data_IF_318798232908
#
_entry.id   IF_318798232908
#
_cell.length_a   1.000
_cell.length_b   1.000
_cell.length_c   1.000
_cell.angle_alpha   90.00
_cell.angle_beta   90.00
_cell.angle_gamma   90.00
#
_symmetry.space_group_name_H-M   'P 1'
#
loop_
_entity.id
_entity.type
_entity.pdbx_description
1 polymer ?
#
# COMPACT_ATOMS: atom_id res chain seq x y z
N UNK A 1 25.52 17.92 8.93
CA UNK A 1 26.03 16.63 9.10
C UNK A 1 25.81 15.43 10.12
N UNK A 2 25.71 16.13 11.08
CA UNK A 2 25.00 15.47 12.56
C UNK A 2 23.83 15.12 12.27
N UNK A 3 23.03 15.95 12.64
CA UNK A 3 21.14 15.79 12.12
C UNK A 3 20.91 14.94 10.84
N UNK A 4 21.82 14.49 9.87
CA UNK A 4 21.15 13.36 8.79
C UNK A 4 21.54 12.32 9.55
N UNK A 5 22.86 11.77 10.16
CA UNK A 5 23.27 10.98 10.79
C UNK A 5 22.34 10.48 11.56
N UNK A 6 21.97 11.02 12.93
CA UNK A 6 21.00 10.78 13.30
C UNK A 6 19.89 10.10 12.88
N UNK A 7 19.22 11.05 12.08
CA UNK A 7 17.82 10.56 11.73
C UNK A 7 18.09 9.14 10.91
N UNK A 8 19.03 9.16 10.32
CA UNK A 8 19.10 7.39 9.79
C UNK A 8 19.65 6.30 10.57
N UNK A 9 19.93 6.82 11.86
CA UNK A 9 19.93 5.95 12.72
C UNK A 9 18.73 5.41 13.73
N UNK A 10 17.79 6.35 13.89
CA UNK A 10 16.77 6.41 14.24
C UNK A 10 15.52 5.88 13.39
N UNK A 11 15.88 6.07 12.21
CA UNK A 11 14.87 5.28 10.61
C UNK A 11 15.66 3.42 10.95
N UNK A 12 16.44 2.79 11.82
CA UNK A 12 16.82 1.72 11.52
C UNK A 12 16.28 1.06 12.87
N UNK A 13 15.94 1.65 13.53
CA UNK A 13 14.73 1.12 15.20
C UNK A 13 13.65 0.71 14.62
N UNK A 14 13.41 -0.28 14.66
CA UNK A 14 12.26 -1.34 14.29
C UNK A 14 10.76 -0.86 15.04
N UNK A 15 11.27 -0.66 16.52
CA UNK A 15 10.18 -0.31 17.66
C UNK A 15 9.89 1.64 17.58
N UNK A 16 10.53 2.24 16.35
CA UNK A 16 10.19 3.78 16.55
C UNK A 16 9.75 4.67 15.60
N UNK A 17 8.89 5.55 16.05
CA UNK A 17 7.85 6.03 15.24
C UNK A 17 6.94 5.42 14.44
N UNK A 18 6.23 6.00 13.35
CA UNK A 18 4.71 5.38 12.90
C UNK A 18 5.14 4.40 12.05
N UNK A 19 4.78 3.19 12.66
CA UNK A 19 4.82 1.37 11.51
C UNK A 19 4.60 1.56 10.13
N UNK A 20 5.12 2.01 9.19
CA UNK A 20 5.14 1.56 7.62
C UNK A 20 5.71 0.33 6.93
N UNK A 21 5.25 0.14 6.11
CA UNK A 21 5.50 -1.43 5.37
C UNK A 21 7.12 -1.22 5.03
N UNK A 22 7.75 -2.27 5.60
CA UNK A 22 9.35 -2.32 5.48
C UNK A 22 9.96 -1.11 5.94
N UNK A 23 10.05 -0.17 6.81
CA UNK A 23 9.88 1.16 7.23
C UNK A 23 10.50 2.18 6.30
N UNK A 24 9.85 2.03 5.24
CA UNK A 24 9.81 3.09 4.30
C UNK A 24 8.93 4.46 4.60
N UNK A 25 9.16 5.48 3.71
CA UNK A 25 8.97 6.91 4.12
C UNK A 25 7.10 6.74 4.04
N UNK A 26 6.80 7.69 4.77
CA UNK A 26 5.29 7.59 4.54
C UNK A 26 5.38 9.16 4.28
N UNK A 27 4.67 9.58 2.70
CA UNK A 27 5.12 10.50 1.80
C UNK A 27 3.58 10.49 0.68
N UNK A 28 3.03 11.27 0.72
CA UNK A 28 2.33 11.36 -0.85
C UNK A 28 2.72 10.67 -2.11
N UNK A 29 2.43 10.07 -3.21
CA UNK A 29 2.19 9.58 -4.12
C UNK A 29 3.29 10.13 -5.12
N UNK A 30 3.44 11.40 -4.75
CA UNK A 30 3.97 12.43 -6.14
C UNK A 30 5.27 12.08 -6.00
N UNK A 31 5.65 12.08 -7.42
CA UNK A 31 7.18 11.57 -7.87
C UNK A 31 7.64 10.57 -7.66
N UNK A 32 6.93 9.47 -6.93
CA UNK A 32 7.48 8.08 -6.33
C UNK A 32 7.15 6.93 -7.71
N UNK A 33 8.05 6.09 -8.11
CA UNK A 33 7.52 4.84 -8.52
C UNK A 33 6.63 4.29 -7.99
N UNK A 34 6.32 3.30 -6.63
CA UNK A 34 5.64 2.46 -6.27
C UNK A 34 4.93 3.19 -4.99
N UNK A 35 3.49 2.81 -4.84
CA UNK A 35 2.76 3.89 -3.67
C UNK A 35 2.14 1.96 -3.39
N UNK A 36 2.71 1.66 -1.62
CA UNK A 36 2.16 0.74 -1.15
C UNK A 36 1.21 1.15 -0.27
N UNK A 37 0.15 0.68 -0.12
CA UNK A 37 -1.37 1.21 0.22
C UNK A 37 -2.13 -0.22 1.14
N UNK A 38 -2.17 0.54 2.55
CA UNK A 38 -3.23 -0.55 2.69
C UNK A 38 -5.03 -0.42 2.54
N UNK A 39 -5.37 -1.48 2.41
CA UNK A 39 -7.14 -1.56 2.07
C UNK A 39 -7.71 -1.74 3.49
N UNK A 40 -8.18 -1.66 4.68
CA UNK A 40 -8.47 -2.03 5.56
C UNK A 40 -9.80 -2.28 5.69
N UNK A 41 -10.31 -3.59 4.73
CA UNK A 41 -11.42 -3.78 4.14
C UNK A 41 -12.29 -5.29 4.50
N UNK A 42 -13.21 -5.87 4.96
CA UNK A 42 -13.63 -7.40 5.24
C UNK A 42 -15.00 -7.37 5.35
N UNK A 43 -16.02 -6.17 4.66
CA UNK A 43 -17.46 -6.12 4.40
C UNK A 43 -17.64 -7.32 2.99
N UNK A 44 -16.64 -7.85 2.59
CA UNK A 44 -16.74 -8.57 0.99
C UNK A 44 -17.11 -10.35 1.30
N UNK A 45 -16.81 -10.58 2.56
CA UNK A 45 -16.92 -11.81 2.97
C UNK A 45 -18.44 -12.48 3.60
N UNK A 46 -19.38 -11.77 3.44
CA UNK A 46 -20.83 -11.92 4.03
C UNK A 46 -20.56 -12.47 5.34
N UNK A 47 -21.07 -13.60 5.98
CA UNK A 47 -21.52 -14.28 6.98
C UNK A 47 -20.14 -14.66 7.87
N UNK A 48 -18.66 -14.70 7.35
CA UNK A 48 -17.52 -14.60 7.98
C UNK A 48 -17.09 -13.88 7.91
N UNK A 49 -16.93 -12.91 8.61
CA UNK A 49 -15.99 -11.61 9.44
C UNK A 49 -14.53 -12.66 9.52
N UNK A 50 -13.49 -12.34 9.35
CA UNK A 50 -12.19 -12.96 9.75
C UNK A 50 -11.51 -11.80 10.07
N UNK A 51 -11.63 -10.97 10.59
CA UNK A 51 -10.29 -9.28 10.40
C UNK A 51 -9.88 -9.35 9.57
N UNK A 52 -10.05 -9.41 8.33
CA UNK A 52 -9.14 -9.03 7.12
C UNK A 52 -8.56 -7.63 7.28
N UNK A 53 -9.52 -6.93 7.69
CA UNK A 53 -8.76 -5.55 7.75
C UNK A 53 -7.92 -5.40 8.75
N UNK A 54 -7.67 -6.21 9.25
CA UNK A 54 -6.14 -6.05 9.69
C UNK A 54 -5.19 -6.42 9.36
N UNK A 55 -5.04 -6.48 8.21
CA UNK A 55 -4.09 -7.17 7.26
C UNK A 55 -2.74 -6.31 7.21
N UNK A 56 -3.30 -5.20 6.93
CA UNK A 56 -2.38 -4.03 6.59
C UNK A 56 -1.25 -3.93 7.69
N UNK A 57 -2.26 -3.80 8.97
CA UNK A 57 -1.71 -3.28 10.20
C UNK A 57 -0.70 -4.03 10.42
N UNK A 58 -1.11 -5.12 10.54
CA UNK A 58 0.09 -6.69 10.62
C UNK A 58 0.81 -6.77 10.13
N UNK A 59 0.78 -6.80 8.68
CA UNK A 59 1.56 -6.69 7.98
C UNK A 59 2.93 -5.25 8.15
N UNK A 60 2.80 -4.07 8.44
CA UNK A 60 3.48 -2.95 8.87
C UNK A 60 3.89 -3.34 10.03
N UNK A 61 3.74 -4.04 10.51
CA UNK A 61 3.96 -4.33 12.33
C UNK A 61 5.52 -6.19 11.85
N UNK A 62 4.98 -6.34 11.15
CA UNK A 62 5.99 -7.58 10.66
C UNK A 62 6.92 -7.01 9.71
N UNK A 63 6.55 -6.71 8.72
CA UNK A 63 7.69 -6.16 8.09
C UNK A 63 8.35 -5.13 8.42
N UNK A 64 8.10 -4.40 9.71
CA UNK A 64 9.23 -3.91 10.67
C UNK A 64 10.42 -4.39 11.16
N UNK A 65 10.44 -5.45 11.10
CA UNK A 65 11.49 -6.39 11.82
C UNK A 65 12.33 -6.98 10.41
N UNK A 66 11.59 -6.86 9.06
CA UNK A 66 12.61 -7.61 8.19
C UNK A 66 13.40 -6.77 7.81
N UNK A 67 14.70 -7.34 6.73
CA UNK A 67 15.06 -6.79 5.94
C UNK A 67 14.58 -6.08 4.58
N UNK A 68 15.01 -5.07 4.08
CA UNK A 68 14.85 -4.44 2.84
C UNK A 68 15.41 -5.37 1.90
N UNK A 69 16.83 -5.75 1.66
CA UNK A 69 17.46 -6.48 1.11
C UNK A 69 17.50 -8.11 0.93
N UNK A 70 17.11 -8.60 -0.25
CA UNK A 70 16.65 -9.77 -0.94
C UNK A 70 18.08 -10.62 -1.13
N UNK A 71 18.61 -11.08 0.18
CA UNK A 71 20.19 -11.86 0.08
C UNK A 71 20.42 -12.63 -1.63
N UNK A 72 19.07 -13.24 -1.90
CA UNK A 72 18.96 -14.61 -3.20
C UNK A 72 19.37 -13.66 -4.18
N UNK A 73 18.14 -12.47 -4.85
CA UNK A 73 18.78 -11.72 -5.77
C UNK A 73 19.70 -10.54 -5.58
N UNK A 74 20.52 -10.61 -4.07
CA UNK A 74 21.64 -9.37 -4.43
C UNK A 74 20.86 -8.33 -4.62
N UNK A 75 19.71 -7.38 -4.04
CA UNK A 75 19.33 -7.08 -4.52
C UNK A 75 17.78 -6.04 -2.92
N UNK A 76 18.08 -4.90 -2.96
CA UNK A 76 17.47 -3.48 -2.37
C UNK A 76 16.95 -2.99 -2.88
N UNK A 77 15.28 -3.23 -3.43
CA UNK A 77 14.22 -2.51 -4.14
C UNK A 77 14.20 -0.84 -3.81
N UNK A 78 14.72 -0.36 -2.92
CA UNK A 78 14.73 0.86 -2.65
C UNK A 78 15.65 1.98 -3.12
N UNK A 79 16.86 0.88 -3.66
CA UNK A 79 18.01 1.09 -4.72
C UNK A 79 17.42 1.48 -5.69
N UNK A 80 16.54 0.49 -6.22
CA UNK A 80 15.87 0.73 -7.54
C UNK A 80 14.61 1.66 -8.30
N UNK A 81 14.47 2.06 -7.05
CA UNK A 81 12.89 2.52 -7.26
C UNK A 81 12.85 3.42 -6.20
N UNK A 82 11.86 4.99 -5.87
CA UNK A 82 11.39 5.46 -4.80
C UNK A 82 9.97 5.00 -4.68
N UNK A 83 10.02 4.45 -3.64
CA UNK A 83 8.84 3.69 -3.10
C UNK A 83 8.73 4.52 -1.67
N UNK A 84 6.78 4.22 -1.60
CA UNK A 84 6.51 5.00 -0.23
C UNK A 84 5.23 4.34 0.23
N UNK A 85 5.09 4.18 1.52
CA UNK A 85 4.05 3.82 2.47
C UNK A 85 3.00 5.06 2.72
N UNK A 86 1.73 5.58 1.46
CA UNK A 86 0.98 6.26 1.29
C UNK A 86 -0.13 6.16 2.44
N UNK A 87 0.08 5.33 3.42
CA UNK A 87 -1.17 4.93 4.34
C UNK A 87 -2.20 3.68 3.35
N UNK A 88 -3.73 3.98 4.74
CA UNK A 88 -4.25 3.32 4.00
C UNK A 88 -5.65 4.05 3.54
N UNK A 89 -6.47 3.07 3.42
CA UNK A 89 -7.49 3.43 2.29
C UNK A 89 -8.31 4.44 3.54
N UNK A 90 -8.92 5.76 3.51
CA UNK A 90 -10.09 5.81 4.80
C UNK A 90 -10.98 5.21 4.10
N UNK A 91 -12.06 4.55 5.66
CA UNK A 91 -13.58 4.12 5.54
C UNK A 91 -14.45 5.04 6.60
N UNK A 92 -14.78 6.27 6.29
CA UNK A 92 -15.79 7.10 7.53
C UNK A 92 -16.73 6.52 7.17
N UNK A 93 -17.45 5.19 6.93
CA UNK A 93 -18.35 4.81 6.64
C UNK A 93 -18.04 3.19 6.25
N UNK A 94 -17.36 2.52 6.97
CA UNK A 94 -16.93 1.05 6.98
C UNK A 94 -17.99 0.13 6.99
N UNK A 95 -18.60 0.42 7.48
CA UNK A 95 -20.45 -0.86 7.31
C UNK A 95 -21.37 -0.59 6.05
N UNK A 96 -20.79 0.52 5.12
CA UNK A 96 -21.60 0.83 4.05
C UNK A 96 -20.41 0.48 2.86
N UNK A 97 -20.66 -0.75 1.88
CA UNK A 97 -19.81 -1.42 1.02
C UNK A 97 -19.99 -0.84 -0.28
N UNK A 98 -21.01 -0.16 -0.71
CA UNK A 98 -20.97 0.55 -1.80
C UNK A 98 -19.60 1.55 -1.63
N UNK A 99 -20.06 2.33 -0.54
CA UNK A 99 -19.50 3.49 -0.08
C UNK A 99 -17.77 3.02 0.42
N UNK A 100 -17.26 2.13 1.07
CA UNK A 100 -16.27 1.62 0.76
C UNK A 100 -15.54 1.72 -0.62
N UNK A 101 -15.95 0.85 -1.72
CA UNK A 101 -15.82 0.69 -2.80
C UNK A 101 -15.81 2.00 -3.61
N UNK A 102 -16.13 3.03 -3.48
CA UNK A 102 -16.07 4.21 -4.01
C UNK A 102 -14.79 5.38 -3.37
N UNK A 103 -15.19 4.48 -2.51
CA UNK A 103 -13.29 5.20 -1.71
C UNK A 103 -12.05 4.58 -2.40
N UNK A 104 -11.94 3.45 -1.96
CA UNK A 104 -11.08 2.37 -2.83
C UNK A 104 -10.77 3.29 -4.18
N UNK A 105 -12.00 3.09 -4.65
CA UNK A 105 -11.67 3.62 -6.60
C UNK A 105 -11.20 5.39 -6.83
N UNK A 106 -11.50 5.98 -5.54
CA UNK A 106 -11.35 7.48 -5.34
C UNK A 106 -9.40 7.36 -5.03
N UNK A 107 -9.10 7.00 -4.24
CA UNK A 107 -7.98 6.85 -3.43
C UNK A 107 -6.97 6.46 -4.24
N UNK A 108 -7.16 5.45 -5.20
CA UNK A 108 -6.71 4.66 -6.52
C UNK A 108 -6.35 5.61 -7.86
N UNK A 109 -7.63 6.26 -7.85
CA UNK A 109 -7.37 7.15 -8.98
C UNK A 109 -6.60 8.39 -8.69
N UNK A 110 -6.42 8.77 -7.78
CA UNK A 110 -5.43 9.98 -7.00
C UNK A 110 -4.10 9.09 -7.16
N UNK A 111 -3.52 8.03 -6.78
CA UNK A 111 -2.27 7.68 -7.10
C UNK A 111 -1.88 7.24 -8.43
N UNK A 112 -3.01 6.85 -9.49
CA UNK A 112 -2.85 6.48 -10.81
C UNK A 112 -2.62 7.97 -11.63
N UNK A 113 -2.99 8.66 -10.83
CA UNK A 113 -2.90 10.68 -11.54
C UNK A 113 -1.48 11.21 -11.44
N UNK A 114 -1.21 10.30 -10.22
CA UNK A 114 0.11 10.61 -10.32
C UNK A 114 1.56 9.99 -10.58
N UNK A 115 1.35 9.07 -11.68
CA UNK A 115 2.10 7.91 -12.01
C UNK A 115 2.45 7.15 -11.10
N UNK A 116 2.09 6.82 -9.86
CA UNK A 116 2.93 5.86 -8.86
C UNK A 116 2.35 4.77 -9.53
N UNK A 117 2.90 3.29 -9.38
CA UNK A 117 2.50 2.03 -9.50
C UNK A 117 1.81 1.84 -8.18
N UNK A 118 0.47 1.38 -8.18
CA UNK A 118 0.18 0.86 -6.71
C UNK A 118 0.32 -0.95 -6.07
N UNK A 119 1.04 -0.94 -4.56
CA UNK A 119 1.32 -2.58 -4.56
C UNK A 119 0.42 -2.35 -3.43
N UNK A 120 -0.66 -3.19 -3.30
CA UNK A 120 -2.01 -3.20 -2.58
C UNK A 120 -1.99 -3.97 -1.74
N UNK A 121 -1.70 -3.96 -0.34
CA UNK A 121 -2.41 -4.55 1.01
C UNK A 121 -4.01 -4.78 1.37
N UNK A 122 -5.02 -6.10 1.24
CA UNK A 122 -5.53 -5.62 1.71
C UNK A 122 -6.23 -6.49 3.27
N UNK A 123 -7.28 -6.42 3.82
CA UNK A 123 -8.37 -6.86 3.72
C UNK A 123 -8.66 -8.21 3.00
N UNK A 124 -10.31 -8.27 2.33
CA UNK A 124 -10.54 -8.83 1.86
C UNK A 124 -10.33 -9.34 0.29
N UNK A 125 -10.89 -9.91 -0.73
CA UNK A 125 -10.77 -10.04 -1.90
C UNK A 125 -11.96 -9.38 -3.00
N UNK A 126 -12.67 -8.61 -1.99
CA UNK A 126 -13.74 -7.68 -3.06
C UNK A 126 -13.14 -6.45 -3.06
N UNK A 127 -11.92 -6.01 -2.21
CA UNK A 127 -11.23 -4.32 -2.57
C UNK A 127 -10.98 -4.99 -3.93
N UNK A 128 -10.47 -5.97 -4.96
CA UNK A 128 -9.88 -6.14 -5.80
C UNK A 128 -10.69 -5.30 -6.98
N UNK A 129 -12.23 -5.26 -7.26
CA UNK A 129 -13.08 -4.21 -7.77
C UNK A 129 -12.84 -3.05 -8.19
N UNK A 130 -12.38 -2.18 -6.71
CA UNK A 130 -13.12 -1.01 -6.29
C UNK A 130 -11.11 -0.39 -7.37
N UNK A 131 -10.02 -1.54 -7.19
CA UNK A 131 -8.89 -0.85 -7.34
C UNK A 131 -8.54 -0.80 -8.91
N UNK A 132 -9.40 -2.07 -9.72
CA UNK A 132 -9.52 -2.46 -10.90
C UNK A 132 -10.60 -1.24 -11.75
N UNK A 133 -11.32 -0.76 -10.93
CA UNK A 133 -12.24 0.05 -11.78
C UNK A 133 -11.25 1.42 -11.80
N UNK A 134 -10.61 1.87 -10.73
CA UNK A 134 -9.94 3.06 -10.68
C UNK A 134 -8.83 2.96 -12.49
N UNK A 135 -8.23 1.54 -12.16
CA UNK A 135 -6.74 1.76 -12.75
C UNK A 135 -6.99 1.50 -14.44
N UNK A 136 -8.04 0.88 -14.72
CA UNK A 136 -8.79 0.35 -16.10
C UNK A 136 -8.60 1.23 -17.01
N UNK A 137 -9.15 2.64 -16.65
CA UNK A 137 -9.33 3.21 -17.37
C UNK A 137 -8.08 4.21 -16.99
N UNK A 138 -7.20 4.48 -16.47
CA UNK A 138 -6.37 5.47 -15.83
C UNK A 138 -5.33 5.85 -16.58
N UNK A 139 -4.11 6.40 -16.17
CA UNK A 139 -2.87 6.90 -16.50
C UNK A 139 -2.08 5.26 -16.72
N UNK A 140 -2.15 4.37 -15.58
CA UNK A 140 -1.75 3.34 -15.87
C UNK A 140 -2.06 2.54 -16.82
N UNK A 141 -3.24 2.49 -17.37
CA UNK A 141 -3.48 1.51 -18.60
C UNK A 141 -2.99 2.23 -20.09
N UNK A 142 -2.89 3.57 -20.21
CA UNK A 142 -2.82 4.18 -21.30
C UNK A 142 -3.50 3.49 -22.40
N UNK A 143 -5.28 3.31 -22.15
CA UNK A 143 -5.70 2.55 -22.56
C UNK A 143 -5.30 1.13 -23.40
N UNK A 144 -4.46 0.75 -22.55
CA UNK A 144 -4.32 -0.82 -22.81
C UNK A 144 -4.41 -1.36 -21.76
N UNK A 145 -4.45 -3.18 -21.46
CA UNK A 145 -4.82 -3.96 -20.78
C UNK A 145 -3.95 -3.54 -19.59
N UNK A 146 -4.03 -3.59 -18.42
CA UNK A 146 -3.48 -3.66 -17.29
C UNK A 146 -3.27 -5.31 -16.46
N UNK A 147 -1.81 -5.35 -16.63
CA UNK A 147 -1.83 -6.44 -15.94
C UNK A 147 -1.48 -6.56 -14.21
N UNK A 148 -2.16 -7.80 -13.98
CA UNK A 148 -2.47 -7.84 -12.13
C UNK A 148 -1.50 -9.27 -11.84
N UNK A 149 -0.83 -8.89 -10.92
CA UNK A 149 -0.36 -10.32 -9.92
C UNK A 149 -0.74 -10.07 -8.53
N UNK A 150 -2.07 -11.31 -9.11
CA UNK A 150 -2.76 -11.46 -7.02
C UNK A 150 -1.82 -12.23 -6.57
N UNK A 151 -1.92 -12.18 -5.16
CA UNK A 151 -1.24 -12.90 -4.00
C UNK A 151 -2.39 -13.31 -2.93
N UNK A 152 -2.80 -14.60 -3.58
CA UNK A 152 -4.34 -14.92 -2.19
C UNK A 152 -4.01 -16.11 -1.24
#
# INVERSE_FOLDING_TARGET
>A
MAEKHNQSMMDNLYWWGIPTLFRCPNEEPEGKDIALVGVPHSTGNGTTERDQHLGPRALRNVSALGRRFHNEFNLDPWEKAKITDVGDVPFPQANNNEHCIEQITNFYRRIDSCGAKPVSIGGDHSITGGILQALGGGNLSNGLPVSILHLD
#
